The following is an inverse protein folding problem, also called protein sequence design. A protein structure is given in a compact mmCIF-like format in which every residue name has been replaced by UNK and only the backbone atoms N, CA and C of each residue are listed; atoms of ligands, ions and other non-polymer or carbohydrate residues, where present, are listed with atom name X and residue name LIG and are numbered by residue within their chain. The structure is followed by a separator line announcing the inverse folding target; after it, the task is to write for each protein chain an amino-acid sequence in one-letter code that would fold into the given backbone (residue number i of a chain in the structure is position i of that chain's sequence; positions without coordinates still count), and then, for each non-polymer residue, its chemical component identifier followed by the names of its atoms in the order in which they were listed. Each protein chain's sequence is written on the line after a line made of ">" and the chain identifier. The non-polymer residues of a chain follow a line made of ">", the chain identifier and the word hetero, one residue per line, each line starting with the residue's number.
data_IF_625772641243
#
_entry.id   IF_625772641243
#
_cell.length_a   1.000
_cell.length_b   1.000
_cell.length_c   1.000
_cell.angle_alpha   90.00
_cell.angle_beta   90.00
_cell.angle_gamma   90.00
#
_symmetry.space_group_name_H-M   'P 1'
#
loop_
_entity.id
_entity.type
_entity.pdbx_description
1 polymer ?
#
# COMPACT_ATOMS: atom_id res chain seq x y z
N UNK A 1 6.77 36.94 -27.75
CA UNK A 1 7.74 36.85 -26.83
C UNK A 1 7.75 36.43 -25.48
N UNK A 2 6.69 37.29 -24.45
CA UNK A 2 6.56 37.91 -23.29
C UNK A 2 6.25 36.30 -22.18
N UNK A 3 5.16 35.37 -23.34
CA UNK A 3 5.03 34.11 -22.18
C UNK A 3 5.78 33.53 -22.17
N UNK A 4 7.11 33.01 -23.42
CA UNK A 4 8.26 32.11 -23.13
C UNK A 4 9.83 32.44 -22.15
N UNK A 5 9.29 33.79 -21.66
CA UNK A 5 10.50 34.49 -20.40
C UNK A 5 9.78 34.70 -19.23
N UNK A 6 8.34 34.29 -19.04
CA UNK A 6 7.96 33.90 -17.82
C UNK A 6 7.92 32.41 -17.36
N UNK A 7 8.32 31.14 -18.73
CA UNK A 7 8.04 30.12 -18.59
C UNK A 7 9.84 29.81 -18.15
N UNK A 8 10.64 30.30 -18.91
CA UNK A 8 12.17 30.31 -18.21
C UNK A 8 12.37 30.90 -16.67
N UNK A 9 11.37 32.11 -16.19
CA UNK A 9 11.48 32.90 -15.36
C UNK A 9 11.34 31.90 -14.43
N UNK A 10 10.11 31.56 -14.53
CA UNK A 10 9.17 30.20 -13.48
C UNK A 10 10.06 29.06 -13.61
N UNK A 11 10.79 28.36 -14.51
CA UNK A 11 11.68 27.50 -14.68
C UNK A 11 13.20 27.35 -13.80
N UNK A 12 13.44 28.80 -13.65
CA UNK A 12 14.67 29.48 -13.18
C UNK A 12 14.00 29.56 -11.21
N UNK A 13 13.17 29.89 -11.36
CA UNK A 13 12.76 29.66 -9.65
C UNK A 13 12.67 28.19 -9.11
N UNK A 14 11.96 27.73 -9.69
CA UNK A 14 12.12 26.01 -9.57
C UNK A 14 13.74 25.60 -9.07
N UNK A 15 14.53 25.70 -10.10
CA UNK A 15 15.82 25.12 -9.77
C UNK A 15 16.41 25.98 -9.26
N UNK A 16 16.14 27.14 -8.63
CA UNK A 16 17.39 27.77 -7.45
C UNK A 16 16.52 27.20 -6.15
N UNK A 17 15.60 26.80 -6.04
CA UNK A 17 15.20 26.27 -4.48
C UNK A 17 15.97 24.71 -4.54
N UNK A 18 17.22 24.89 -3.73
CA UNK A 18 17.77 24.07 -3.38
C UNK A 18 17.07 22.93 -2.27
N UNK A 19 16.88 21.64 -2.57
CA UNK A 19 16.22 20.93 -1.36
C UNK A 19 16.56 21.07 -0.21
N UNK A 20 16.14 21.68 1.12
CA UNK A 20 16.10 21.94 2.10
C UNK A 20 16.48 20.70 2.89
N UNK A 21 17.32 20.07 3.02
CA UNK A 21 17.73 19.09 3.20
C UNK A 21 17.13 18.87 4.59
N UNK A 22 16.15 18.33 4.91
CA UNK A 22 15.27 18.16 6.31
C UNK A 22 15.86 16.67 6.82
N UNK A 23 16.94 16.53 6.90
CA UNK A 23 17.21 15.52 7.70
C UNK A 23 16.15 14.93 8.43
N UNK A 24 15.30 13.71 8.54
CA UNK A 24 15.20 13.35 9.78
C UNK A 24 16.06 12.99 10.70
N UNK A 25 15.84 13.51 11.55
CA UNK A 25 16.76 12.93 12.44
C UNK A 25 16.72 11.89 12.93
N UNK A 26 17.41 10.43 12.64
CA UNK A 26 17.68 9.27 12.39
C UNK A 26 18.18 8.99 14.25
N UNK A 27 17.28 8.64 14.86
CA UNK A 27 16.80 8.57 16.06
C UNK A 27 17.96 6.84 15.91
N UNK A 28 18.78 6.78 16.56
CA UNK A 28 19.51 5.42 16.64
C UNK A 28 18.36 3.98 16.74
N UNK A 29 17.59 3.94 16.07
CA UNK A 29 17.53 2.25 16.30
C UNK A 29 18.50 1.79 14.77
N UNK A 30 19.34 0.35 15.28
CA UNK A 30 19.65 -0.41 14.16
C UNK A 30 18.83 -1.20 13.69
N UNK A 31 18.34 -0.17 12.67
CA UNK A 31 17.56 -0.97 11.21
C UNK A 31 18.94 -1.19 10.84
N UNK A 32 19.43 -2.70 10.53
CA UNK A 32 19.71 -3.20 9.79
C UNK A 32 19.19 -2.50 8.43
N UNK A 33 19.83 -2.09 7.35
CA UNK A 33 18.75 -1.96 6.24
C UNK A 33 19.56 -3.52 5.57
N UNK A 34 18.33 -4.06 5.66
CA UNK A 34 18.43 -5.87 5.04
C UNK A 34 18.39 -5.29 3.52
N UNK A 35 19.30 -5.30 2.86
CA UNK A 35 19.28 -4.74 1.13
C UNK A 35 18.54 -5.98 0.40
N UNK A 36 16.92 -5.38 0.45
CA UNK A 36 16.08 -5.96 -0.50
C UNK A 36 16.56 -6.63 -1.74
N UNK A 37 16.13 -8.27 -1.79
CA UNK A 37 16.76 -8.73 -3.18
C UNK A 37 15.82 -8.58 -4.52
N UNK A 38 15.67 -8.76 -5.75
CA UNK A 38 14.81 -8.68 -6.55
C UNK A 38 13.19 -8.95 -6.36
N UNK A 39 13.28 -10.63 -6.19
CA UNK A 39 11.86 -10.79 -6.03
C UNK A 39 11.58 -10.57 -4.85
N UNK A 40 11.98 -9.68 -3.72
CA UNK A 40 11.50 -8.61 -2.57
C UNK A 40 10.49 -7.92 -3.57
N UNK A 41 11.72 -7.09 -4.00
CA UNK A 41 11.19 -5.35 -4.82
C UNK A 41 10.09 -5.97 -5.86
N UNK A 42 10.39 -6.89 -6.48
CA UNK A 42 9.37 -7.33 -7.32
C UNK A 42 7.86 -7.62 -6.97
N UNK A 43 7.71 -8.40 -5.45
CA UNK A 43 6.27 -8.57 -4.82
C UNK A 43 6.04 -7.08 -4.20
N UNK A 44 6.85 -6.42 -3.81
CA UNK A 44 6.82 -4.92 -3.18
C UNK A 44 6.10 -3.91 -4.00
N UNK A 45 6.28 -3.85 -5.50
CA UNK A 45 5.73 -3.26 -6.19
C UNK A 45 4.42 -4.09 -6.85
N UNK A 46 4.95 -5.13 -7.03
CA UNK A 46 3.04 -6.13 -7.23
C UNK A 46 2.28 -5.53 -5.96
N UNK A 47 2.05 -5.67 -4.67
CA UNK A 47 1.82 -5.56 -3.73
C UNK A 47 0.99 -3.50 -3.86
N UNK A 48 1.61 -2.83 -3.78
CA UNK A 48 1.63 -1.68 -4.34
C UNK A 48 0.80 -1.58 -5.23
N UNK A 49 1.30 -1.67 -6.42
CA UNK A 49 0.25 -1.84 -7.48
C UNK A 49 -1.34 -1.95 -7.04
N UNK A 50 -1.15 -3.45 -6.78
CA UNK A 50 -2.57 -4.28 -6.08
C UNK A 50 -3.32 -3.45 -5.73
N UNK A 51 -2.66 -3.08 -4.29
CA UNK A 51 -3.66 -2.48 -3.08
C UNK A 51 -4.18 -0.87 -3.68
N UNK A 52 -3.43 -0.16 -4.45
CA UNK A 52 -3.76 1.07 -4.97
C UNK A 52 -4.69 0.60 -5.87
N UNK A 53 -4.59 0.18 -6.79
CA UNK A 53 -5.69 -0.74 -8.21
C UNK A 53 -7.45 -0.75 -7.14
N UNK A 54 -6.44 -1.76 -6.06
CA UNK A 54 -7.91 -2.05 -5.47
C UNK A 54 -8.94 -1.29 -4.73
N UNK A 55 -7.93 -0.53 -3.71
CA UNK A 55 -8.89 0.45 -2.58
C UNK A 55 -8.99 1.38 -3.84
N UNK A 56 -8.87 1.77 -4.49
CA UNK A 56 -9.50 2.74 -5.64
C UNK A 56 -10.94 2.17 -6.30
N UNK A 57 -10.91 1.30 -6.53
CA UNK A 57 -11.99 0.36 -6.73
C UNK A 57 -13.41 0.50 -5.71
N UNK A 58 -12.76 -0.19 -4.60
CA UNK A 58 -13.62 0.18 -3.23
C UNK A 58 -13.90 1.25 -3.00
N UNK A 59 -13.54 1.98 -3.53
CA UNK A 59 -14.31 3.78 -3.11
C UNK A 59 -14.91 3.58 -4.37
N UNK A 60 -15.28 3.69 -5.55
CA UNK A 60 -15.81 4.01 -6.44
C UNK A 60 -16.70 2.73 -6.62
N UNK A 61 -17.13 1.63 -5.88
CA UNK A 61 -17.79 0.28 -6.12
C UNK A 61 -19.53 0.68 -6.38
N UNK A 62 -19.53 1.78 -5.83
CA UNK A 62 -21.33 2.23 -6.74
C UNK A 62 -21.12 2.17 -8.48
N UNK A 63 -20.31 2.19 -8.87
CA UNK A 63 -20.09 2.23 -10.55
C UNK A 63 -20.13 1.18 -10.92
N UNK A 64 -18.99 -0.12 -10.65
CA UNK A 64 -18.89 -1.25 -10.74
C UNK A 64 -18.25 -2.66 -9.95
N UNK A 65 -18.47 -3.16 -10.46
CA UNK A 65 -17.78 -5.02 -9.05
C UNK A 65 -16.46 -4.99 -9.36
N UNK A 66 -15.55 -3.78 -10.42
CA UNK A 66 -14.30 -3.71 -10.51
C UNK A 66 -13.26 -4.30 -9.13
N UNK A 67 -13.82 -4.23 -8.44
CA UNK A 67 -12.56 -4.82 -7.01
C UNK A 67 -12.79 -6.56 -6.93
N UNK A 68 -14.41 -6.84 -7.11
CA UNK A 68 -14.45 -8.48 -7.83
C UNK A 68 -13.23 -8.86 -8.32
N UNK A 69 -13.81 -8.01 -9.67
CA UNK A 69 -12.68 -8.59 -10.61
C UNK A 69 -11.03 -8.49 -10.53
N UNK A 70 -10.67 -7.38 -10.01
CA UNK A 70 -9.30 -7.04 -9.22
C UNK A 70 -8.97 -8.23 -8.67
N UNK A 71 -9.69 -8.80 -6.98
CA UNK A 71 -9.24 -10.14 -6.48
C UNK A 71 -9.18 -11.24 -6.86
N UNK A 72 -10.47 -11.65 -7.93
CA UNK A 72 -10.37 -12.94 -8.34
C UNK A 72 -9.24 -13.07 -9.38
N UNK A 73 -8.64 -12.22 -9.80
CA UNK A 73 -7.61 -12.50 -10.33
C UNK A 73 -6.06 -12.32 -9.82
N UNK A 74 -6.44 -11.62 -8.34
CA UNK A 74 -4.82 -11.51 -7.52
C UNK A 74 -4.52 -12.12 -6.36
N UNK A 75 -5.87 -12.30 -6.11
CA UNK A 75 -6.14 -13.22 -4.58
C UNK A 75 -6.83 -14.55 -4.55
N UNK A 76 -5.79 -15.48 -3.32
CA UNK A 76 -6.63 -16.44 -3.73
C UNK A 76 -7.89 -16.66 -3.47
N UNK A 77 -8.40 -18.02 -3.76
CA UNK A 77 -9.62 -18.35 -3.43
C UNK A 77 -9.97 -18.56 -1.55
N UNK A 78 -9.05 -19.46 -0.98
CA UNK A 78 -8.67 -19.05 0.59
C UNK A 78 -8.66 -17.70 1.08
N UNK A 79 -8.13 -16.56 0.91
CA UNK A 79 -8.28 -15.12 1.18
C UNK A 79 -9.80 -14.84 0.98
N UNK A 80 -10.42 -14.78 -0.25
CA UNK A 80 -11.77 -14.02 -0.69
C UNK A 80 -12.21 -14.91 0.57
N UNK A 81 -12.53 -16.05 0.76
CA UNK A 81 -13.39 -16.96 1.49
C UNK A 81 -13.19 -16.70 2.92
N UNK A 82 -11.84 -16.21 3.48
CA UNK A 82 -11.36 -15.29 5.28
C UNK A 82 -12.73 -13.96 5.31
N UNK A 83 -12.77 -13.42 3.64
CA UNK A 83 -13.29 -12.21 3.75
C UNK A 83 -15.13 -12.45 3.92
N UNK A 84 -15.24 -13.60 3.32
CA UNK A 84 -17.43 -13.78 3.60
C UNK A 84 -17.37 -14.03 4.93
N UNK A 85 -16.11 -15.06 5.18
CA UNK A 85 -16.88 -15.55 6.63
C UNK A 85 -16.42 -14.79 7.83
N UNK A 86 -15.50 -13.54 7.48
CA UNK A 86 -15.61 -12.45 8.58
C UNK A 86 -16.58 -11.56 8.73
N UNK A 87 -17.04 -11.47 7.81
CA UNK A 87 -17.86 -10.21 7.31
C UNK A 87 -17.07 -8.50 7.59
N UNK A 88 -15.79 -9.02 6.64
CA UNK A 88 -15.02 -7.92 6.44
C UNK A 88 -13.82 -7.95 5.21
N UNK A 89 -13.70 -6.89 4.43
CA UNK A 89 -12.39 -7.06 3.92
C UNK A 89 -10.98 -7.52 4.62
N UNK A 90 -10.91 -8.55 5.10
CA UNK A 90 -9.48 -9.08 5.05
C UNK A 90 -8.19 -8.21 4.37
N UNK A 91 -8.47 -8.06 3.47
CA UNK A 91 -7.05 -7.32 2.67
C UNK A 91 -7.02 -5.72 3.27
N UNK A 92 -8.16 -5.05 3.70
CA UNK A 92 -8.13 -4.11 4.25
C UNK A 92 -8.43 -3.69 5.90
N UNK A 93 -8.67 -4.71 6.43
CA UNK A 93 -9.23 -5.22 8.23
C UNK A 93 -10.49 -4.00 7.85
N UNK A 94 -11.69 -3.85 7.09
CA UNK A 94 -12.43 -2.91 7.04
C UNK A 94 -13.90 -2.98 6.43
N UNK A 95 -15.08 -2.44 6.16
CA UNK A 95 -16.04 -2.74 5.59
C UNK A 95 -15.65 -1.95 3.77
N UNK A 96 -15.49 -0.82 4.34
CA UNK A 96 -14.93 0.22 3.65
C UNK A 96 -13.57 0.89 3.20
N UNK A 97 -13.81 1.57 2.30
CA UNK A 97 -12.28 2.25 1.57
C UNK A 97 -12.32 3.92 1.36
N UNK A 98 -11.57 4.74 2.30
CA UNK A 98 -11.52 5.96 1.86
C UNK A 98 -10.22 6.28 1.48
N UNK A 99 -10.25 7.96 0.81
CA UNK A 99 -8.86 8.28 -0.12
C UNK A 99 -7.77 8.29 0.55
N UNK A 100 -7.55 8.66 2.12
CA UNK A 100 -6.44 8.99 3.17
C UNK A 100 -5.97 7.49 2.88
N UNK A 101 -6.77 6.34 3.00
CA UNK A 101 -6.02 4.86 3.24
C UNK A 101 -5.00 4.78 2.35
N UNK A 102 -5.60 5.18 0.63
CA UNK A 102 -4.78 5.15 -0.33
C UNK A 102 -3.31 6.20 -0.60
N UNK A 103 -3.84 7.42 0.16
CA UNK A 103 -2.63 8.55 0.00
C UNK A 103 -1.47 7.92 1.32
N UNK A 104 -2.09 7.30 2.44
CA UNK A 104 -1.27 6.76 3.26
C UNK A 104 -0.82 5.73 3.17
N UNK A 105 -0.93 4.72 2.13
CA UNK A 105 -0.46 3.31 1.74
C UNK A 105 0.85 3.70 1.40
N UNK A 106 1.35 2.31 2.46
CA UNK A 106 2.90 1.75 2.51
C UNK A 106 3.40 0.36 2.56
N UNK A 107 3.82 -0.56 1.69
CA UNK A 107 4.05 -1.99 1.87
C UNK A 107 5.69 -1.90 2.13
N UNK A 108 5.50 -3.06 2.93
CA UNK A 108 7.27 -3.30 3.45
C UNK A 108 7.38 -4.51 3.60
N UNK A 109 8.50 -5.10 2.78
CA UNK A 109 8.94 -6.72 3.23
C UNK A 109 8.79 -6.48 4.07
N UNK A 110 9.19 -8.13 4.61
CA UNK A 110 9.25 -8.70 5.64
C UNK A 110 10.43 -9.75 5.89
N UNK A 111 10.34 -10.33 4.85
CA UNK A 111 10.92 -11.60 4.17
C UNK A 111 10.58 -11.71 2.79
N UNK A 112 11.22 -13.51 2.26
CA UNK A 112 10.50 -13.04 0.73
C UNK A 112 9.26 -13.73 0.85
N UNK A 113 8.53 -13.82 1.59
CA UNK A 113 6.85 -14.10 1.04
C UNK A 113 6.41 -13.32 2.02
N UNK A 114 6.62 -12.54 2.56
CA UNK A 114 5.39 -12.02 3.58
C UNK A 114 5.82 -10.27 3.07
N UNK A 115 5.06 -9.56 3.45
CA UNK A 115 4.65 -8.20 3.37
C UNK A 115 3.92 -7.49 4.43
N UNK A 116 3.98 -6.39 5.11
CA UNK A 116 3.78 -5.43 5.94
C UNK A 116 2.83 -4.26 4.74
N UNK A 117 1.58 -4.30 4.86
CA UNK A 117 0.84 -3.63 4.36
C UNK A 117 0.11 -2.41 5.51
N UNK A 118 0.22 -1.22 5.43
CA UNK A 118 -0.16 -0.30 6.16
C UNK A 118 -1.01 0.96 5.96
N UNK A 119 -1.66 2.16 6.13
CA UNK A 119 -2.23 3.07 5.71
C UNK A 119 -2.97 3.79 6.88
N UNK A 120 -3.43 4.63 7.01
CA UNK A 120 -4.28 5.59 7.91
C UNK A 120 -5.73 5.59 7.44
N UNK A 121 -6.26 5.44 8.47
CA UNK A 121 -7.81 5.32 8.98
C UNK A 121 -8.32 6.58 9.67
N UNK A 122 -8.58 7.85 9.03
CA UNK A 122 -9.52 8.40 9.91
C UNK A 122 -10.37 8.50 9.72
N UNK A 123 -11.48 9.11 11.05
CA UNK A 123 -13.01 9.12 11.02
C UNK A 123 -13.69 10.48 10.51
N UNK A 124 -14.78 10.42 10.42
CA UNK A 124 -15.55 11.71 10.41
C UNK A 124 -15.98 11.84 11.63
N UNK A 125 -16.37 11.78 12.62
CA UNK A 125 -16.63 11.22 14.11
C UNK A 125 -15.41 12.05 14.68
N UNK A 126 -15.92 13.23 15.54
CA UNK A 126 -14.55 14.24 16.28
C UNK A 126 -14.18 13.39 17.06
N UNK A 127 -14.30 12.73 17.64
CA UNK A 127 -14.03 11.69 18.70
C UNK A 127 -13.42 10.74 18.29
N UNK A 128 -13.16 10.37 17.30
CA UNK A 128 -12.56 8.99 17.13
C UNK A 128 -11.17 9.44 16.18
N UNK A 129 -10.15 8.83 17.00
CA UNK A 129 -8.62 9.32 16.49
C UNK A 129 -8.48 8.37 15.53
N UNK A 130 -7.50 9.00 14.33
CA UNK A 130 -6.98 8.84 12.98
C UNK A 130 -5.95 7.02 14.03
N UNK A 131 -6.42 6.03 12.93
CA UNK A 131 -5.75 4.38 13.50
C UNK A 131 -4.50 4.16 12.58
N UNK A 132 -3.50 3.55 13.01
CA UNK A 132 -2.98 2.80 11.54
C UNK A 132 -3.46 1.26 11.69
N UNK A 133 -3.88 1.20 10.48
CA UNK A 133 -3.99 0.01 9.98
C UNK A 133 -2.74 -1.09 9.46
N UNK A 134 -2.82 -2.25 9.83
CA UNK A 134 -1.88 -3.35 9.55
C UNK A 134 -2.34 -4.43 8.98
N UNK A 135 -1.94 -4.89 7.75
CA UNK A 135 -1.86 -5.96 7.39
C UNK A 135 -1.22 -6.85 6.70
N UNK A 136 -0.65 -8.10 6.84
CA UNK A 136 0.38 -9.47 6.48
C UNK A 136 0.26 -9.58 5.57
N UNK A 137 0.58 -9.66 4.38
CA UNK A 137 -0.29 -10.42 3.04
C UNK A 137 0.94 -11.11 2.58
N UNK A 138 0.72 -12.62 2.26
CA UNK A 138 1.80 -13.60 1.70
C UNK A 138 1.70 -13.58 0.05
N UNK A 139 2.79 -13.08 -0.50
CA UNK A 139 2.72 -13.29 -1.83
C UNK A 139 3.97 -14.41 -2.66
N UNK A 140 3.43 -14.59 -3.60
CA UNK A 140 3.42 -16.15 -4.15
C UNK A 140 3.36 -15.61 -6.03
N UNK A 141 4.37 -16.35 -6.55
CA UNK A 141 4.43 -16.04 -7.86
C UNK A 141 3.78 -17.02 -8.41
N UNK A 142 2.93 -16.54 -9.52
CA UNK A 142 2.44 -17.07 -10.00
C UNK A 142 2.33 -16.90 -11.71
N UNK A 143 2.67 -18.31 -12.63
CA UNK A 143 3.00 -18.24 -13.69
C UNK A 143 4.03 -16.99 -13.99
N UNK A 144 3.63 -15.52 -14.93
CA UNK A 144 3.91 -14.35 -15.06
C UNK A 144 4.11 -13.19 -14.05
N UNK A 145 2.71 -13.73 -12.71
CA UNK A 145 2.55 -12.53 -12.36
C UNK A 145 2.87 -13.28 -10.42
N UNK A 146 1.76 -12.55 -9.87
CA UNK A 146 2.01 -13.01 -8.47
C UNK A 146 0.65 -13.35 -7.95
N UNK A 147 0.71 -13.91 -7.05
CA UNK A 147 -1.07 -13.97 -6.53
C UNK A 147 -0.88 -13.59 -4.70
N UNK A 148 -1.51 -12.88 -3.91
CA UNK A 148 -1.59 -13.11 -2.10
C UNK A 148 -2.64 -14.53 -2.22
N UNK A 149 -1.79 -14.99 -1.20
CA UNK A 149 -1.96 -16.39 -1.09
C UNK A 149 -2.29 -16.54 0.28
N UNK A 150 -2.08 -15.00 1.10
CA UNK A 150 -2.66 -15.31 2.35
C UNK A 150 -2.80 -13.81 3.08
N UNK A 151 -3.34 -13.11 3.66
CA UNK A 151 -3.76 -12.19 4.39
C UNK A 151 -4.23 -12.12 5.71
N UNK A 152 -3.94 -11.48 6.91
CA UNK A 152 -3.90 -11.57 8.54
C UNK A 152 -3.23 -9.99 9.26
N UNK A 153 -3.97 -9.21 10.29
CA UNK A 153 -3.55 -8.73 11.05
C UNK A 153 -2.77 -9.46 11.98
N UNK A 154 -2.33 -10.54 12.48
CA UNK A 154 -1.51 -10.58 13.08
C UNK A 154 -0.36 -11.65 12.54
N UNK A 155 0.98 -10.60 13.17
CA UNK A 155 2.14 -10.62 12.81
C UNK A 155 2.68 -12.21 12.48
N UNK A 156 2.90 -12.60 11.38
CA UNK A 156 3.24 -13.78 11.03
C UNK A 156 4.54 -14.44 11.57
N UNK A 157 4.54 -15.29 11.34
CA UNK A 157 6.28 -16.39 12.11
C UNK A 157 7.19 -15.91 11.53
N UNK A 158 8.29 -15.55 11.35
CA UNK A 158 9.12 -15.05 9.57
C UNK A 158 9.97 -16.46 10.13
N UNK A 159 10.30 -17.09 10.91
CA UNK A 159 11.50 -17.89 10.98
C UNK A 159 11.94 -18.88 10.17
N UNK A 160 10.63 -19.09 9.03
CA UNK A 160 10.29 -19.56 7.65
C UNK A 160 10.86 -19.07 6.08
#
# INVERSE_FOLDING_TARGET
>A
MIRKLYLAISLALCLAVAPQTLYAQKGKSKTAVCKLNETQKEKQLFAYGFYKTYMNSLIYSQLSDLYMVIAKKFVSPSVMKKSVDMDADVLIDAQDCIEENIRTLKVVPLNNDWLCVSFLWSSPYKNVGTKRTVVYIKVKEQGKSFVIEDATTKKPDLRK
#
